data_IF_096983995304
#
_entry.id   IF_096983995304
#
_cell.length_a   1.000
_cell.length_b   1.000
_cell.length_c   1.000
_cell.angle_alpha   90.00
_cell.angle_beta   90.00
_cell.angle_gamma   90.00
#
_symmetry.space_group_name_H-M   'P 1'
#
loop_
_entity.id
_entity.type
_entity.pdbx_description
1 polymer ?
#
# COMPACT_ATOMS: atom_id res chain seq x y z
N UNK A 1 -4.21 -6.35 25.41
CA UNK A 1 -3.89 -5.68 25.70
C UNK A 1 -5.17 -4.53 25.90
N UNK A 2 -4.99 -3.34 26.80
CA UNK A 2 -5.50 -2.66 27.71
C UNK A 2 -6.67 -2.00 26.72
N UNK A 3 -7.39 -1.42 27.45
CA UNK A 3 -8.46 -0.35 27.01
C UNK A 3 -7.59 0.92 25.90
N UNK A 4 -7.08 1.44 26.60
CA UNK A 4 -5.88 2.78 26.12
C UNK A 4 -5.32 2.22 24.82
N UNK A 5 -4.97 1.19 24.40
CA UNK A 5 -4.13 0.51 22.84
C UNK A 5 -5.28 0.05 22.01
N UNK A 6 -6.41 -0.56 22.50
CA UNK A 6 -7.57 -0.58 21.74
C UNK A 6 -8.20 0.71 21.17
N UNK A 7 -8.54 1.75 22.27
CA UNK A 7 -8.68 2.89 21.73
C UNK A 7 -8.36 3.21 20.71
N UNK A 8 -6.85 4.00 20.97
CA UNK A 8 -5.75 4.37 20.58
C UNK A 8 -5.58 3.88 18.45
N UNK A 9 -5.96 2.23 18.47
CA UNK A 9 -5.84 1.47 17.73
C UNK A 9 -6.81 1.75 17.01
N UNK A 10 -7.94 1.90 17.65
CA UNK A 10 -9.49 2.05 16.43
C UNK A 10 -8.89 3.22 15.98
N UNK A 11 -9.02 4.53 16.79
CA UNK A 11 -9.06 5.86 16.07
C UNK A 11 -8.03 6.28 15.37
N UNK A 12 -7.41 5.47 15.10
CA UNK A 12 -6.03 5.23 14.28
C UNK A 12 -6.26 4.90 12.73
N UNK A 13 -7.02 3.29 12.76
CA UNK A 13 -7.45 2.96 11.83
C UNK A 13 -8.75 3.76 11.38
N UNK A 14 -9.43 4.37 11.78
CA UNK A 14 -10.55 5.05 11.51
C UNK A 14 -10.27 6.06 10.77
N UNK A 15 -9.00 7.18 10.83
CA UNK A 15 -8.46 8.38 10.10
C UNK A 15 -7.44 7.50 9.05
N UNK A 16 -6.73 6.53 9.50
CA UNK A 16 -6.13 6.45 8.20
C UNK A 16 -6.66 5.77 7.09
N UNK A 17 -8.10 4.72 7.33
CA UNK A 17 -8.49 4.58 6.20
C UNK A 17 -9.27 5.37 5.37
N UNK A 18 -9.28 6.61 6.01
CA UNK A 18 -9.48 7.88 5.17
C UNK A 18 -8.72 8.40 4.46
N UNK A 19 -7.42 8.43 5.03
CA UNK A 19 -6.25 9.06 4.49
C UNK A 19 -5.89 8.21 2.78
N UNK A 20 -6.23 6.76 2.86
CA UNK A 20 -5.89 5.91 2.05
C UNK A 20 -7.26 5.84 0.92
N UNK A 21 -8.33 6.44 0.73
CA UNK A 21 -9.14 6.83 -0.23
C UNK A 21 -8.72 7.13 -1.17
N UNK A 22 -8.06 7.99 -1.59
CA UNK A 22 -7.62 8.42 -2.82
C UNK A 22 -6.45 7.38 -3.48
N UNK A 23 -5.67 6.98 -3.12
CA UNK A 23 -4.84 5.75 -3.38
C UNK A 23 -5.73 4.92 -3.71
N UNK A 24 -6.26 4.46 -3.61
CA UNK A 24 -7.12 3.00 -3.21
C UNK A 24 -7.94 3.55 -5.18
N UNK A 25 -8.57 4.92 -4.84
CA UNK A 25 -9.00 5.18 -6.53
C UNK A 25 -8.53 4.92 -7.50
N UNK A 26 -6.94 5.70 -7.45
CA UNK A 26 -5.62 5.75 -8.46
C UNK A 26 -5.17 4.13 -8.91
N UNK A 27 -5.92 3.33 -7.58
CA UNK A 27 -5.59 1.72 -7.89
C UNK A 27 -6.32 0.87 -8.75
N UNK A 28 -7.83 1.56 -8.55
CA UNK A 28 -8.54 1.22 -9.67
C UNK A 28 -8.50 1.95 -11.23
N UNK A 29 -7.71 3.12 -11.21
CA UNK A 29 -7.92 3.50 -12.49
C UNK A 29 -6.36 3.35 -13.01
N UNK A 30 -5.38 2.29 -12.45
CA UNK A 30 -3.53 1.77 -12.72
C UNK A 30 -4.77 0.72 -13.46
N UNK A 31 -5.45 -0.14 -13.02
CA UNK A 31 -5.81 -1.25 -13.59
C UNK A 31 -6.45 -1.40 -15.10
N UNK A 32 -7.78 0.00 -14.96
CA UNK A 32 -8.38 0.07 -16.10
C UNK A 32 -6.98 0.55 -17.17
N UNK A 33 -6.19 1.70 -16.72
CA UNK A 33 -5.85 2.13 -18.24
C UNK A 33 -4.53 1.37 -18.56
N UNK A 34 -3.83 0.50 -17.90
CA UNK A 34 -2.92 -0.44 -18.19
C UNK A 34 -3.30 -1.45 -18.92
N UNK A 35 -4.90 -2.06 -18.53
CA UNK A 35 -5.11 -2.77 -19.42
C UNK A 35 -5.78 -2.27 -20.77
N UNK A 36 -6.13 -1.44 -20.73
CA UNK A 36 -6.61 -0.87 -22.24
C UNK A 36 -5.25 -0.60 -23.11
N UNK A 37 -4.11 -0.31 -22.34
CA UNK A 37 -2.49 -0.17 -23.13
C UNK A 37 -2.33 -1.49 -23.21
N UNK A 38 -2.34 -2.60 -22.50
CA UNK A 38 -2.38 -4.00 -23.28
C UNK A 38 -3.30 -4.52 -23.92
N UNK A 39 -4.47 -4.18 -24.09
CA UNK A 39 -5.35 -4.34 -25.07
C UNK A 39 -5.12 -4.18 -26.32
N UNK A 40 -4.46 -2.76 -26.36
CA UNK A 40 -4.18 -2.04 -27.74
C UNK A 40 -2.79 -2.32 -27.94
N UNK A 41 -1.86 -3.39 -27.25
CA UNK A 41 -0.53 -4.16 -27.76
C UNK A 41 0.59 -3.08 -27.97
N UNK A 42 0.23 -1.93 -27.44
CA UNK A 42 1.10 -0.93 -27.19
C UNK A 42 2.00 -1.08 -25.63
N UNK A 43 3.40 -1.66 -25.87
CA UNK A 43 3.85 -1.53 -24.70
C UNK A 43 4.38 -0.40 -24.40
N UNK A 44 5.30 0.63 -25.26
CA UNK A 44 5.87 1.53 -24.55
C UNK A 44 4.63 2.47 -24.03
N UNK A 45 3.41 2.42 -24.94
CA UNK A 45 2.27 3.20 -23.95
C UNK A 45 2.57 2.81 -22.72
N UNK A 46 2.12 1.47 -22.20
CA UNK A 46 1.88 0.78 -21.38
C UNK A 46 2.84 1.34 -20.50
N UNK A 47 4.54 1.27 -20.69
CA UNK A 47 5.51 0.86 -19.45
C UNK A 47 5.53 3.12 -19.48
N UNK A 48 4.71 3.31 -20.23
CA UNK A 48 5.23 5.14 -20.06
C UNK A 48 4.05 5.82 -18.70
N UNK A 49 2.70 5.25 -19.00
CA UNK A 49 1.33 4.97 -18.69
C UNK A 49 1.46 4.70 -16.91
N UNK A 50 2.36 3.57 -16.98
CA UNK A 50 2.17 2.83 -15.62
C UNK A 50 3.40 3.76 -14.73
N UNK A 51 4.39 4.29 -15.50
CA UNK A 51 5.06 5.34 -14.73
C UNK A 51 4.50 6.71 -14.10
N UNK A 52 3.71 6.82 -15.14
CA UNK A 52 2.78 7.64 -14.98
C UNK A 52 2.29 8.38 -13.71
N UNK A 53 1.31 6.78 -14.15
CA UNK A 53 0.11 6.65 -13.06
C UNK A 53 0.59 6.84 -11.27
N UNK A 54 1.48 5.69 -11.47
CA UNK A 54 2.20 5.50 -10.24
C UNK A 54 3.14 7.16 -9.40
N UNK A 55 3.48 7.60 -10.21
CA UNK A 55 3.93 9.17 -9.88
C UNK A 55 2.79 10.23 -9.17
N UNK A 56 1.69 10.04 -10.13
CA UNK A 56 0.66 10.39 -9.96
C UNK A 56 0.12 9.98 -8.49
N UNK A 57 0.12 8.62 -8.53
CA UNK A 57 -0.48 7.69 -7.05
C UNK A 57 0.32 8.54 -5.85
N UNK A 58 1.74 8.19 -5.99
CA UNK A 58 2.95 8.86 -5.27
C UNK A 58 2.23 10.16 -4.57
N UNK A 59 1.95 11.48 -5.33
CA UNK A 59 1.79 12.53 -5.50
C UNK A 59 0.54 12.84 -4.28
N UNK A 60 -0.70 12.14 -4.54
CA UNK A 60 -2.16 12.02 -4.17
C UNK A 60 -1.86 11.35 -2.91
N UNK A 61 -1.41 10.40 -2.55
CA UNK A 61 -0.91 9.69 -1.25
C UNK A 61 -0.16 10.30 -0.47
N UNK A 62 1.03 11.04 -0.82
CA UNK A 62 1.59 12.30 0.42
C UNK A 62 1.09 12.99 0.58
N UNK A 63 -0.19 13.93 -0.52
CA UNK A 63 -1.09 15.33 -0.39
C UNK A 63 -1.56 14.46 1.39
N UNK A 64 -2.39 13.31 0.84
CA UNK A 64 -3.54 12.88 1.69
C UNK A 64 -2.86 12.55 3.10
N UNK A 65 -1.79 11.54 3.05
CA UNK A 65 -1.04 11.58 4.32
C UNK A 65 -1.03 12.52 4.89
N UNK A 66 -0.08 13.96 4.52
CA UNK A 66 0.59 14.83 4.97
C UNK A 66 -0.44 16.01 5.56
N UNK A 67 -2.15 15.86 4.81
CA UNK A 67 -2.90 16.74 5.56
C UNK A 67 -3.21 15.82 6.47
N UNK A 68 -3.41 14.55 6.43
CA UNK A 68 -4.23 13.47 7.29
C UNK A 68 -3.05 14.12 8.93
N UNK A 69 -1.80 14.06 8.80
CA UNK A 69 -1.11 14.20 9.72
C UNK A 69 -0.94 15.45 10.24
N UNK A 70 -1.26 16.58 9.54
CA UNK A 70 -1.81 18.20 9.99
C UNK A 70 -2.68 18.10 10.41
N UNK A 71 -3.88 17.33 10.07
CA UNK A 71 -5.36 17.87 10.80
C UNK A 71 -5.80 17.05 12.01
N UNK A 72 -4.35 15.70 12.22
CA UNK A 72 -4.82 14.55 13.34
C UNK A 72 -4.84 15.68 14.63
N UNK A 73 -3.96 16.59 14.76
CA UNK A 73 -4.24 16.97 16.44
C UNK A 73 -5.52 17.80 16.78
N UNK A 74 -5.98 18.36 15.23
CA UNK A 74 -7.69 19.18 15.40
C UNK A 74 -8.51 18.12 15.49
N UNK A 75 -8.37 17.02 15.09
CA UNK A 75 -9.17 16.07 14.85
C UNK A 75 -9.43 15.33 16.28
N UNK A 76 -8.43 14.69 16.64
CA UNK A 76 -8.49 14.39 18.16
C UNK A 76 -8.79 14.84 18.90
N UNK A 77 -8.81 16.32 19.03
CA UNK A 77 -9.91 17.24 20.10
C UNK A 77 -11.02 16.99 20.37
N UNK A 78 -11.99 16.57 19.26
CA UNK A 78 -13.71 15.77 18.90
C UNK A 78 -13.52 14.96 19.61
N UNK A 79 -12.51 13.82 20.15
CA UNK A 79 -12.75 12.53 20.46
C UNK A 79 -12.47 13.00 22.10
N UNK A 80 -13.77 12.61 22.79
CA UNK A 80 -13.70 12.09 24.21
C UNK A 80 -13.16 10.56 24.43
N UNK A 81 -11.86 10.85 24.33
CA UNK A 81 -11.11 9.61 25.35
C UNK A 81 -10.22 10.46 25.88
N UNK A 82 -9.37 9.10 26.52
CA UNK A 82 -8.17 9.27 27.37
C UNK A 82 -7.11 10.42 26.79
N UNK A 83 -6.04 11.09 27.75
CA UNK A 83 -5.04 11.47 27.10
C UNK A 83 -3.82 10.87 26.59
N UNK A 84 -3.40 9.71 26.94
CA UNK A 84 -3.20 8.61 27.22
C UNK A 84 -3.36 7.77 25.70
N UNK A 85 -4.42 7.46 25.78
CA UNK A 85 -5.17 7.33 24.00
C UNK A 85 -5.05 7.68 22.76
N UNK A 86 -5.23 9.26 23.28
CA UNK A 86 -4.47 10.39 22.23
C UNK A 86 -3.20 10.47 21.72
N UNK A 87 -2.48 10.35 22.94
CA UNK A 87 -1.00 10.51 22.69
C UNK A 87 -0.42 9.13 21.99
N UNK A 88 -0.72 7.99 22.28
CA UNK A 88 -1.05 6.83 21.77
C UNK A 88 -1.54 6.65 20.18
N UNK A 89 -2.35 6.97 19.98
CA UNK A 89 -3.58 7.10 18.55
C UNK A 89 -2.39 8.19 17.83
N UNK A 90 -2.45 9.08 18.08
CA UNK A 90 -0.82 10.60 17.44
C UNK A 90 0.05 9.43 16.74
N UNK A 91 0.59 9.09 17.60
CA UNK A 91 1.92 8.22 17.47
C UNK A 91 1.83 7.61 16.06
N UNK A 92 0.55 6.36 16.13
CA UNK A 92 0.28 5.30 15.27
C UNK A 92 -0.43 6.08 14.12
N UNK A 93 -0.91 6.81 14.08
CA UNK A 93 -1.10 7.76 13.05
C UNK A 93 -0.09 8.46 11.90
N UNK A 94 0.86 9.19 12.79
CA UNK A 94 2.10 9.36 12.26
C UNK A 94 2.95 8.71 11.55
N UNK A 95 3.29 7.09 12.13
CA UNK A 95 4.47 6.39 11.79
C UNK A 95 3.04 5.80 10.79
N UNK A 96 2.10 5.44 10.76
CA UNK A 96 1.43 4.83 9.55
C UNK A 96 1.51 6.08 8.40
N UNK A 97 1.07 7.32 8.28
CA UNK A 97 1.08 7.77 7.26
C UNK A 97 2.26 8.56 7.08
N UNK A 98 3.38 8.47 7.65
CA UNK A 98 4.89 9.14 7.68
C UNK A 98 5.63 7.49 6.59
N UNK A 99 5.21 6.27 6.81
CA UNK A 99 5.58 5.41 6.16
C UNK A 99 4.62 5.21 5.00
N UNK A 100 3.40 5.49 4.55
CA UNK A 100 2.25 5.27 3.94
C UNK A 100 2.64 5.80 2.52
N UNK A 101 3.34 7.41 2.74
CA UNK A 101 4.07 7.86 1.71
C UNK A 101 4.74 7.53 0.92
N UNK A 102 5.99 6.37 1.44
CA UNK A 102 6.65 6.21 0.14
C UNK A 102 6.34 4.83 -0.09
N UNK A 103 6.06 3.67 1.08
CA UNK A 103 5.53 2.52 1.02
C UNK A 103 4.25 2.11 0.36
N UNK A 104 2.72 2.39 0.50
CA UNK A 104 1.62 2.59 0.29
C UNK A 104 1.50 2.12 -1.03
N UNK A 105 2.00 3.16 -1.89
CA UNK A 105 2.13 3.25 -3.33
C UNK A 105 2.66 2.25 -3.92
N UNK A 106 3.64 1.69 -3.43
CA UNK A 106 4.41 0.49 -3.97
C UNK A 106 3.74 -0.58 -3.69
N UNK A 107 3.22 -0.43 -1.84
CA UNK A 107 2.90 -2.01 -1.85
C UNK A 107 1.30 -2.42 -2.29
N UNK A 108 0.34 -1.34 -2.44
CA UNK A 108 -0.86 -1.55 -2.89
C UNK A 108 -1.64 -1.29 -4.47
N UNK A 109 -0.93 0.01 -4.80
CA UNK A 109 -1.25 0.26 -6.17
C UNK A 109 -0.48 -0.37 -7.33
N UNK A 110 1.25 -1.07 -6.95
CA UNK A 110 1.58 -1.01 -7.95
C UNK A 110 1.75 -2.38 -8.79
N UNK A 111 1.22 -3.43 -7.64
CA UNK A 111 0.83 -4.09 -8.06
C UNK A 111 -0.65 -4.71 -8.76
N UNK A 112 -1.53 -3.30 -8.92
CA UNK A 112 -2.61 -3.51 -10.08
C UNK A 112 -2.22 -3.27 -11.47
N UNK A 113 -0.50 -2.82 -11.36
CA UNK A 113 0.08 -3.17 -13.11
C UNK A 113 0.45 -4.19 -13.27
N UNK A 114 0.81 -5.16 -12.55
CA UNK A 114 0.74 -6.70 -12.37
C UNK A 114 -0.62 -7.13 -12.98
N UNK A 115 -1.49 -7.01 -12.35
CA UNK A 115 -2.85 -7.62 -12.22
C UNK A 115 -3.51 -7.28 -13.32
N UNK A 116 -3.39 -6.10 -13.80
CA UNK A 116 -3.25 -5.55 -15.32
C UNK A 116 -3.32 -6.66 -16.52
N UNK A 117 -1.75 -6.85 -16.62
CA UNK A 117 -0.86 -7.88 -17.10
C UNK A 117 -1.44 -9.42 -17.12
N UNK A 118 -2.62 -9.68 -16.09
CA UNK A 118 -2.62 -11.06 -15.94
C UNK A 118 -1.27 -11.95 -14.72
N UNK A 119 -0.82 -11.15 -14.36
CA UNK A 119 0.17 -12.17 -13.72
C UNK A 119 -0.59 -11.56 -11.90
N UNK A 120 -1.14 -12.00 -11.72
CA UNK A 120 -2.32 -12.43 -10.35
C UNK A 120 -1.22 -13.02 -9.50
N UNK A 121 -1.01 -14.04 -9.80
CA UNK A 121 -0.18 -15.17 -9.08
C UNK A 121 0.45 -14.82 -8.34
N UNK A 122 1.71 -14.21 -8.82
CA UNK A 122 2.80 -13.43 -8.43
C UNK A 122 2.38 -12.52 -6.92
N UNK A 123 1.79 -11.55 -7.27
CA UNK A 123 1.39 -10.39 -6.25
C UNK A 123 0.39 -11.14 -4.88
N UNK A 124 -0.89 -11.80 -5.61
CA UNK A 124 -1.23 -13.05 -4.28
C UNK A 124 -0.45 -13.66 -3.29
N UNK A 125 0.64 -14.44 -3.77
CA UNK A 125 1.56 -15.42 -3.24
C UNK A 125 2.37 -14.68 -2.28
N UNK A 126 3.11 -13.20 -2.94
CA UNK A 126 3.73 -12.38 -2.26
C UNK A 126 3.30 -11.52 -1.00
N UNK A 127 1.71 -11.74 -1.20
CA UNK A 127 1.20 -10.78 -0.43
C UNK A 127 0.67 -11.85 0.92
N UNK A 128 -0.02 -12.66 0.34
CA UNK A 128 -0.13 -14.04 1.52
C UNK A 128 1.47 -14.44 2.46
N UNK A 129 1.99 -14.58 1.72
CA UNK A 129 3.25 -14.77 2.55
C UNK A 129 3.60 -13.93 3.18
N UNK A 130 3.65 -12.24 3.06
CA UNK A 130 4.62 -11.46 4.09
C UNK A 130 3.36 -11.26 4.90
N UNK A 131 2.05 -11.49 4.43
CA UNK A 131 1.58 -11.14 5.58
C UNK A 131 1.25 -12.01 6.83
N UNK A 132 1.45 -13.34 6.56
CA UNK A 132 1.27 -14.57 7.42
C UNK A 132 2.52 -14.35 8.53
N UNK A 133 4.26 -14.19 7.30
CA UNK A 133 5.04 -14.20 8.29
C UNK A 133 5.30 -13.05 8.83
N UNK A 134 5.32 -12.07 8.14
CA UNK A 134 6.25 -10.38 8.89
C UNK A 134 4.64 -9.74 9.80
N UNK A 135 3.54 -9.60 8.92
CA UNK A 135 2.58 -9.37 9.65
C UNK A 135 1.98 -9.74 10.39
N UNK A 136 1.83 -10.84 10.68
CA UNK A 136 1.44 -12.20 11.85
C UNK A 136 2.18 -12.32 12.68
N UNK A 137 3.78 -13.40 12.45
CA UNK A 137 4.25 -13.31 13.35
C UNK A 137 5.30 -12.42 13.78
N UNK A 138 5.56 -11.34 12.92
CA UNK A 138 6.58 -10.30 13.11
C UNK A 138 5.61 -9.72 14.11
N UNK A 139 4.17 -9.10 14.15
CA UNK A 139 3.37 -8.35 15.35
C UNK A 139 3.55 -9.29 16.26
N UNK A 140 3.17 -10.58 16.19
CA UNK A 140 3.10 -11.27 17.94
C UNK A 140 3.98 -10.95 18.11
N UNK A 141 5.57 -11.20 17.94
CA UNK A 141 7.02 -10.93 18.49
C UNK A 141 7.20 -9.79 18.87
N UNK A 142 6.71 -8.73 18.15
CA UNK A 142 6.74 -7.49 18.47
C UNK A 142 5.57 -7.00 19.39
N UNK A 143 4.71 -7.21 19.48
CA UNK A 143 3.84 -6.53 20.06
C UNK A 143 3.85 -7.55 21.40
N UNK A 144 3.95 -8.62 21.42
CA UNK A 144 3.76 -9.82 23.00
C UNK A 144 5.59 -10.05 23.31
N UNK A 145 5.99 -10.73 22.77
CA UNK A 145 7.18 -10.90 23.08
C UNK A 145 7.98 -9.71 23.83
N UNK A 146 7.99 -8.87 22.94
CA UNK A 146 9.05 -7.50 23.04
C UNK A 146 7.95 -6.78 24.25
N UNK A 147 6.96 -6.34 24.37
CA UNK A 147 6.08 -5.93 24.60
C UNK A 147 5.56 -4.59 24.10
N UNK A 148 5.80 -4.58 22.50
CA UNK A 148 5.38 -3.17 22.73
C UNK A 148 4.18 -2.81 21.99
N UNK A 149 3.10 -3.86 22.49
CA UNK A 149 1.65 -3.54 22.44
C UNK A 149 1.38 -3.39 20.75
N UNK A 150 0.71 -2.11 21.18
CA UNK A 150 -0.02 -1.39 19.76
C UNK A 150 0.87 -1.09 18.57
N UNK A 151 1.99 -0.84 19.47
CA UNK A 151 3.43 0.27 18.00
C UNK A 151 3.95 -1.24 17.50
N UNK A 152 4.10 -2.36 18.29
CA UNK A 152 5.04 -3.36 17.47
C UNK A 152 4.13 -4.15 16.62
N UNK A 153 2.60 -3.81 16.93
CA UNK A 153 1.41 -4.74 15.28
C UNK A 153 1.76 -3.52 14.50
N UNK A 154 1.93 -1.68 14.41
CA UNK A 154 2.05 -1.22 13.49
C UNK A 154 3.05 -0.95 12.59
N UNK A 155 4.54 -1.50 13.47
CA UNK A 155 5.80 -1.54 12.96
C UNK A 155 5.63 -2.67 12.01
N UNK A 156 5.39 -3.96 12.43
CA UNK A 156 4.94 -5.28 11.48
C UNK A 156 4.23 -4.91 10.48
N UNK A 157 3.34 -3.84 10.41
CA UNK A 157 2.38 -3.44 9.32
C UNK A 157 3.31 -2.79 8.40
N UNK A 158 4.20 -2.20 8.65
CA UNK A 158 5.39 -1.30 7.56
C UNK A 158 6.39 -2.19 7.08
N UNK A 159 6.83 -2.70 7.91
CA UNK A 159 7.68 -4.14 7.86
C UNK A 159 6.89 -5.04 6.00
N UNK A 160 5.48 -5.51 6.60
CA UNK A 160 5.07 -6.12 5.46
C UNK A 160 5.02 -5.31 4.37
N UNK A 161 4.56 -3.91 4.47
CA UNK A 161 4.41 -3.06 3.18
C UNK A 161 6.18 -2.57 2.34
N UNK A 162 7.04 -2.83 3.19
CA UNK A 162 8.54 -3.17 2.45
C UNK A 162 8.67 -3.91 1.52
N UNK A 163 8.53 -5.38 2.47
CA UNK A 163 8.49 -6.75 1.62
C UNK A 163 7.79 -6.59 0.18
N UNK A 164 6.47 -5.93 0.55
CA UNK A 164 5.60 -6.14 -0.97
C UNK A 164 6.65 -5.38 -1.47
N UNK A 165 6.99 -3.98 -1.46
CA UNK A 165 7.45 -3.05 -1.99
C UNK A 165 8.58 -3.58 -2.89
N UNK A 166 9.22 -4.04 -2.65
CA UNK A 166 10.60 -4.47 -2.85
C UNK A 166 10.30 -5.49 -3.73
N UNK A 167 9.13 -6.54 -3.58
CA UNK A 167 9.29 -7.55 -4.26
C UNK A 167 8.79 -7.49 -5.75
N UNK A 168 7.44 -6.19 -5.46
CA UNK A 168 6.54 -6.03 -6.56
C UNK A 168 7.21 -5.01 -7.55
N UNK A 169 8.02 -4.16 -6.67
CA UNK A 169 8.92 -3.18 -7.24
C UNK A 169 10.00 -4.06 -8.49
N UNK A 170 10.84 -5.39 -7.55
CA UNK A 170 11.74 -6.19 -8.55
C UNK A 170 11.27 -6.59 -9.71
N UNK A 171 9.92 -7.16 -9.37
CA UNK A 171 9.13 -7.81 -10.27
C UNK A 171 8.75 -7.01 -11.35
N UNK A 172 8.09 -5.59 -11.48
CA UNK A 172 7.80 -4.72 -12.24
C UNK A 172 8.95 -4.32 -13.46
N UNK A 173 10.12 -4.07 -12.61
CA UNK A 173 11.82 -3.55 -13.48
C UNK A 173 12.48 -5.08 -14.11
N UNK A 174 12.06 -6.22 -13.66
CA UNK A 174 12.38 -7.41 -14.49
C UNK A 174 11.98 -7.57 -16.07
N UNK A 175 10.60 -6.64 -16.19
CA UNK A 175 10.04 -7.05 -17.11
C UNK A 175 9.06 -8.41 -17.07
N UNK A 176 8.79 -9.12 -16.09
CA UNK A 176 8.42 -10.69 -16.17
C UNK A 176 7.40 -10.50 -16.48
N UNK A 177 6.42 -9.79 -16.06
CA UNK A 177 5.14 -9.33 -15.80
C UNK A 177 4.62 -8.95 -17.09
N UNK A 178 5.51 -8.94 -18.77
CA UNK A 178 5.09 -8.66 -19.48
C UNK A 178 4.77 -9.92 -20.16
N UNK A 179 4.97 -11.22 -19.81
CA UNK A 179 5.04 -12.18 -20.61
C UNK A 179 3.50 -13.16 -20.10
N UNK A 180 2.97 -12.26 -19.32
CA UNK A 180 1.30 -12.65 -19.23
C UNK A 180 0.45 -11.96 -19.82
N UNK A 181 0.86 -10.40 -20.60
CA UNK A 181 0.03 -9.21 -21.36
C UNK A 181 -0.53 -10.33 -22.51
N UNK A 182 -1.42 -10.76 -22.40
CA UNK A 182 -1.89 -11.42 -23.90
C UNK A 182 -2.22 -10.23 -24.76
N UNK A 183 -2.41 -8.91 -25.09
CA UNK A 183 -2.32 -8.17 -26.12
C UNK A 183 -1.06 -8.01 -26.93
N UNK A 184 -0.23 -7.40 -25.92
CA UNK A 184 1.09 -7.82 -26.00
C UNK A 184 2.33 -8.47 -26.81
N UNK A 185 1.77 -10.17 -26.17
CA UNK A 185 2.04 -10.83 -27.15
C UNK A 185 1.72 -11.01 -28.39
N UNK A 186 0.12 -11.38 -28.87
CA UNK A 186 -0.14 -10.93 -30.33
C UNK A 186 0.39 -9.95 -31.17
N UNK A 187 0.86 -8.79 -30.66
CA UNK A 187 1.67 -7.89 -31.78
C UNK A 187 2.72 -8.43 -31.70
N UNK A 188 3.64 -8.96 -30.81
CA UNK A 188 5.06 -9.42 -31.18
C UNK A 188 4.91 -10.60 -32.33
N UNK A 189 3.84 -11.61 -32.34
CA UNK A 189 4.09 -12.49 -33.27
C UNK A 189 3.46 -12.03 -34.33
N UNK A 190 2.80 -10.70 -34.32
CA UNK A 190 2.39 -10.39 -36.15
C UNK A 190 4.05 -9.55 -36.51
N UNK A 191 4.73 -9.54 -35.79
CA UNK A 191 5.83 -8.35 -36.44
C UNK A 191 7.09 -9.53 -36.60
N UNK A 192 7.29 -10.84 -36.90
CA UNK A 192 7.74 -11.86 -37.03
C UNK A 192 7.38 -12.44 -38.49
#
# INVERSE_FOLDING_TARGET
FGTTQITANALANNLDAVAVIPGQAMSLAIITVIGQCIGAGDEAQCRFMAKKLMKITYAVTALTCITTIALTPLILKVYSVSPEALALGLILITIHNGCAIVLWPAAFSLPNILRAANDVRYPMLCSIASMVLIRLAGGYLLAVHFGMGAIGIWIAMVGDWMCRAICFAARLISGKWLKYAPGLRVVANRKM
#
